data_IF_118227951609
#
_entry.id   IF_118227951609
#
_cell.length_a   1.000
_cell.length_b   1.000
_cell.length_c   1.000
_cell.angle_alpha   90.00
_cell.angle_beta   90.00
_cell.angle_gamma   90.00
#
_symmetry.space_group_name_H-M   'P 1'
#
loop_
_entity.id
_entity.type
_entity.pdbx_description
1 polymer ?
#
# COMPACT_ATOMS: atom_id res chain seq x y z
N UNK A 1 68.93 -30.88 -41.40
CA UNK A 1 68.21 -30.21 -41.91
C UNK A 1 67.02 -30.02 -41.55
N UNK A 2 66.21 -31.34 -42.24
CA UNK A 2 64.83 -31.47 -42.09
C UNK A 2 64.48 -31.87 -40.54
N UNK A 3 65.22 -32.72 -39.95
CA UNK A 3 64.81 -32.96 -38.39
C UNK A 3 64.59 -31.20 -37.13
N UNK A 4 65.28 -30.50 -37.58
CA UNK A 4 65.11 -29.14 -37.18
C UNK A 4 64.10 -28.35 -37.28
N UNK A 5 63.93 -28.03 -38.76
CA UNK A 5 62.72 -27.64 -39.37
C UNK A 5 61.14 -28.59 -38.65
N UNK A 6 61.35 -29.56 -38.42
CA UNK A 6 59.89 -30.06 -38.06
C UNK A 6 59.98 -30.00 -36.58
N UNK A 7 60.85 -30.32 -35.94
CA UNK A 7 60.90 -29.34 -34.22
C UNK A 7 60.22 -28.25 -34.39
N UNK A 8 60.51 -27.09 -35.21
CA UNK A 8 60.71 -25.79 -35.13
C UNK A 8 58.79 -25.96 -35.31
N UNK A 9 58.50 -26.15 -36.60
CA UNK A 9 56.81 -26.17 -36.99
C UNK A 9 56.14 -26.82 -36.05
N UNK A 10 56.45 -28.28 -35.17
CA UNK A 10 55.91 -29.03 -33.86
C UNK A 10 55.63 -27.88 -32.66
N UNK A 11 56.57 -27.08 -32.31
CA UNK A 11 57.08 -26.35 -31.23
C UNK A 11 56.23 -25.09 -31.34
N UNK A 12 55.91 -24.34 -32.93
CA UNK A 12 54.91 -23.61 -32.98
C UNK A 12 53.64 -23.60 -33.40
N UNK A 13 52.78 -24.76 -33.67
CA UNK A 13 51.68 -25.39 -33.26
C UNK A 13 51.36 -25.37 -31.84
N UNK A 14 51.70 -25.75 -31.21
CA UNK A 14 51.89 -26.66 -29.90
C UNK A 14 51.86 -24.81 -29.03
N UNK A 15 52.86 -24.26 -29.26
CA UNK A 15 52.25 -22.68 -29.18
C UNK A 15 51.10 -21.66 -29.14
N UNK A 16 50.99 -22.12 -30.84
CA UNK A 16 49.30 -21.52 -30.75
C UNK A 16 48.46 -21.87 -29.90
N UNK A 17 48.39 -23.68 -29.74
CA UNK A 17 47.42 -24.26 -29.09
C UNK A 17 47.24 -23.92 -27.72
N UNK A 18 48.17 -23.85 -27.17
CA UNK A 18 48.52 -23.31 -25.27
C UNK A 18 47.89 -22.05 -25.53
N UNK A 19 48.52 -20.99 -26.22
CA UNK A 19 47.48 -19.76 -26.54
C UNK A 19 46.20 -19.54 -26.74
N UNK A 20 45.71 -20.35 -27.25
CA UNK A 20 44.22 -20.73 -27.58
C UNK A 20 43.40 -20.96 -26.43
N UNK A 21 44.15 -21.23 -25.73
CA UNK A 21 43.61 -22.36 -24.46
C UNK A 21 43.56 -21.46 -23.55
N UNK A 22 45.04 -20.75 -23.16
CA UNK A 22 45.16 -19.76 -22.15
C UNK A 22 44.13 -18.52 -22.52
N UNK A 23 43.68 -18.71 -23.58
CA UNK A 23 43.22 -17.19 -24.30
C UNK A 23 41.44 -17.42 -23.46
N UNK A 24 40.84 -18.51 -23.29
CA UNK A 24 39.57 -19.33 -23.01
C UNK A 24 39.38 -19.51 -21.47
N UNK A 25 40.81 -19.63 -21.00
CA UNK A 25 40.79 -20.07 -19.51
C UNK A 25 40.79 -19.31 -18.24
N UNK A 26 41.66 -18.27 -19.41
CA UNK A 26 41.89 -16.99 -18.08
C UNK A 26 42.35 -16.10 -18.39
N UNK A 27 41.29 -15.04 -17.69
CA UNK A 27 41.34 -13.66 -17.72
C UNK A 27 42.59 -12.75 -18.07
N UNK A 28 43.69 -12.86 -17.45
CA UNK A 28 44.64 -12.06 -17.73
C UNK A 28 45.46 -12.65 -19.22
N UNK A 29 45.10 -13.43 -19.74
CA UNK A 29 46.15 -13.95 -20.93
C UNK A 29 45.25 -13.03 -22.05
N UNK A 30 43.61 -13.26 -21.72
CA UNK A 30 43.13 -12.85 -22.39
C UNK A 30 43.38 -10.84 -22.32
N UNK A 31 43.41 -10.49 -21.38
CA UNK A 31 43.95 -9.13 -20.96
C UNK A 31 45.31 -8.60 -21.56
N UNK A 32 45.97 -9.43 -21.94
CA UNK A 32 47.38 -9.12 -22.32
C UNK A 32 47.60 -8.97 -23.90
N UNK A 33 46.50 -10.02 -24.54
CA UNK A 33 46.18 -9.89 -26.09
C UNK A 33 45.43 -8.98 -26.43
N UNK A 34 44.53 -8.24 -25.62
CA UNK A 34 43.96 -7.26 -25.69
C UNK A 34 44.60 -6.03 -25.87
N UNK A 35 45.66 -5.99 -24.34
CA UNK A 35 46.47 -4.28 -24.41
C UNK A 35 47.22 -4.23 -25.52
N UNK A 36 48.15 -5.63 -26.37
CA UNK A 36 48.58 -5.46 -27.34
C UNK A 36 47.65 -5.22 -28.99
N UNK A 37 46.30 -5.78 -28.50
CA UNK A 37 45.72 -5.33 -29.94
C UNK A 37 45.00 -4.21 -29.73
N UNK A 38 44.88 -3.07 -28.78
CA UNK A 38 44.28 -2.28 -28.47
C UNK A 38 45.40 -0.99 -29.13
N UNK A 39 46.39 -1.48 -29.26
CA UNK A 39 47.35 -0.52 -30.12
C UNK A 39 47.22 -0.42 -31.60
N UNK A 40 45.96 -1.32 -31.96
CA UNK A 40 45.58 -1.68 -33.99
C UNK A 40 44.15 -0.98 -33.56
N UNK A 41 44.08 0.59 -34.26
CA UNK A 41 42.66 1.44 -34.34
C UNK A 41 42.04 1.04 -35.19
N UNK A 42 41.30 -0.70 -34.94
CA UNK A 42 40.06 -1.00 -35.81
C UNK A 42 38.91 -0.89 -34.42
N UNK A 43 38.26 0.27 -34.87
CA UNK A 43 36.66 0.67 -33.78
C UNK A 43 35.98 -0.26 -33.93
N UNK A 44 35.92 -0.96 -34.89
CA UNK A 44 34.60 -2.05 -35.23
C UNK A 44 34.50 -3.08 -34.47
N UNK A 45 35.99 -4.04 -33.74
CA UNK A 45 36.46 -5.26 -33.37
C UNK A 45 35.86 -4.78 -31.75
N UNK A 46 35.55 -3.83 -31.14
CA UNK A 46 35.17 -3.50 -29.76
C UNK A 46 34.38 -2.87 -29.04
N UNK A 47 33.74 -2.89 -30.13
CA UNK A 47 31.88 -2.71 -29.76
C UNK A 47 31.37 -3.30 -29.64
N UNK A 48 31.29 -4.70 -30.05
CA UNK A 48 30.95 -6.12 -29.47
C UNK A 48 31.30 -6.75 -28.08
N UNK A 49 32.37 -6.09 -27.84
CA UNK A 49 33.47 -6.66 -26.83
C UNK A 49 32.44 -7.03 -25.44
N UNK A 50 32.88 -8.17 -24.75
CA UNK A 50 32.21 -8.76 -23.37
C UNK A 50 31.84 -7.86 -22.42
N UNK A 51 32.63 -6.93 -22.40
CA UNK A 51 32.80 -5.55 -21.14
C UNK A 51 31.90 -4.52 -21.59
N UNK A 52 32.06 -3.97 -22.75
CA UNK A 52 30.87 -3.41 -23.47
C UNK A 52 29.57 -3.77 -23.18
N UNK A 53 29.09 -5.23 -23.19
CA UNK A 53 27.97 -5.89 -23.43
C UNK A 53 27.36 -5.98 -21.62
N UNK A 54 28.78 -6.28 -21.13
CA UNK A 54 28.62 -6.81 -19.39
C UNK A 54 28.27 -5.32 -18.85
N UNK A 55 28.56 -4.17 -19.07
CA UNK A 55 28.34 -3.06 -18.54
C UNK A 55 27.09 -2.35 -19.11
N UNK A 56 26.63 -2.42 -20.42
CA UNK A 56 25.20 -2.33 -20.72
C UNK A 56 24.06 -2.84 -19.85
N UNK A 57 24.33 -4.43 -19.93
CA UNK A 57 23.68 -5.10 -18.74
C UNK A 57 23.35 -4.98 -17.46
N UNK A 58 24.90 -4.30 -16.89
CA UNK A 58 24.87 -4.16 -15.47
C UNK A 58 23.57 -2.62 -15.22
N UNK A 59 23.98 -2.04 -15.65
CA UNK A 59 23.60 -0.79 -16.18
C UNK A 59 21.85 -1.06 -16.23
N UNK A 60 20.79 -1.56 -17.08
CA UNK A 60 19.58 -1.55 -17.21
C UNK A 60 19.10 -2.65 -15.82
N UNK A 61 20.19 -3.81 -15.54
CA UNK A 61 19.79 -4.48 -14.23
C UNK A 61 19.80 -3.17 -13.12
N UNK A 62 20.51 -2.52 -12.63
CA UNK A 62 20.71 -1.14 -11.81
C UNK A 62 19.43 -0.39 -11.90
N UNK A 63 18.97 -0.09 -13.09
CA UNK A 63 17.90 0.76 -13.72
C UNK A 63 16.30 0.07 -12.97
N UNK A 64 16.54 -1.29 -13.57
CA UNK A 64 15.01 -1.74 -13.13
C UNK A 64 15.40 -2.36 -11.57
N UNK A 65 15.81 -2.33 -11.08
CA UNK A 65 16.57 -2.62 -9.38
C UNK A 65 15.40 -1.11 -8.51
N UNK A 66 15.97 0.03 -9.65
CA UNK A 66 15.84 1.53 -9.13
C UNK A 66 14.08 1.27 -9.14
N UNK A 67 13.81 1.28 -10.67
CA UNK A 67 12.52 1.11 -10.65
C UNK A 67 11.40 0.48 -9.81
N UNK A 68 11.74 -1.24 -9.68
CA UNK A 68 11.14 -1.72 -9.02
C UNK A 68 11.35 -1.79 -6.94
N UNK A 69 12.10 -0.94 -7.16
CA UNK A 69 11.95 -0.26 -5.55
C UNK A 69 11.54 0.78 -5.39
N UNK A 70 11.28 1.72 -6.04
CA UNK A 70 10.03 2.83 -6.20
C UNK A 70 8.76 2.44 -6.19
N UNK A 71 8.38 1.38 -7.31
CA UNK A 71 6.97 1.01 -7.30
C UNK A 71 6.48 0.12 -5.94
N UNK A 72 7.85 -0.56 -5.26
CA UNK A 72 7.96 -0.83 -4.14
C UNK A 72 7.60 -0.45 -3.00
N UNK A 73 8.00 1.45 -2.87
CA UNK A 73 8.06 1.61 -1.87
C UNK A 73 6.48 2.66 -1.89
N UNK A 74 5.80 2.47 -3.04
CA UNK A 74 4.78 2.95 -3.82
C UNK A 74 3.43 2.06 -2.96
N UNK A 75 3.69 0.74 -3.07
CA UNK A 75 2.87 -0.21 -2.54
C UNK A 75 3.12 -0.22 -1.09
N UNK A 76 4.12 -0.16 -0.62
CA UNK A 76 3.91 -0.26 0.59
C UNK A 76 3.10 1.29 1.74
N UNK A 77 3.22 2.12 0.73
CA UNK A 77 2.48 3.13 1.54
C UNK A 77 0.71 2.99 0.96
N UNK A 78 0.64 2.30 0.14
CA UNK A 78 -0.75 1.53 -0.21
C UNK A 78 -1.39 1.04 0.98
N UNK A 79 -0.21 -0.31 1.48
CA UNK A 79 -0.79 -1.22 2.36
C UNK A 79 -0.50 -0.96 3.49
N UNK A 80 0.28 -0.23 3.87
CA UNK A 80 0.14 0.35 5.35
C UNK A 80 -1.33 0.82 5.28
N UNK A 81 -1.75 2.01 4.46
CA UNK A 81 -2.88 3.02 4.79
C UNK A 81 -4.31 1.97 4.88
N UNK A 82 -4.17 0.60 3.78
CA UNK A 82 -5.27 -0.46 3.78
C UNK A 82 -5.04 -1.11 5.22
N UNK A 83 -3.78 -1.46 5.98
CA UNK A 83 -3.67 -1.78 7.18
C UNK A 83 -4.61 -1.24 8.24
N UNK A 84 -4.32 0.09 8.08
CA UNK A 84 -4.56 1.16 9.21
C UNK A 84 -6.01 0.99 9.29
N UNK A 85 -6.90 1.06 8.03
CA UNK A 85 -8.41 0.96 7.67
C UNK A 85 -9.08 0.07 8.49
N UNK A 86 -8.11 -1.57 7.52
CA UNK A 86 -8.52 -2.68 7.78
C UNK A 86 -8.28 -3.07 9.71
N UNK A 87 -7.64 -1.95 10.42
CA UNK A 87 -7.01 -2.89 11.77
C UNK A 87 -8.79 -1.43 12.87
N UNK A 88 -8.55 -0.68 11.96
CA UNK A 88 -9.31 0.52 12.89
C UNK A 88 -11.14 0.36 12.80
N UNK A 89 -11.32 0.31 11.50
CA UNK A 89 -12.65 0.98 11.13
C UNK A 89 -13.66 -0.93 11.44
N UNK A 90 -13.29 -2.10 11.74
CA UNK A 90 -13.96 -3.02 11.99
C UNK A 90 -14.88 -2.83 13.65
N UNK A 91 -13.64 -2.18 14.57
CA UNK A 91 -14.07 -1.54 15.62
C UNK A 91 -14.93 -0.57 15.82
N UNK A 92 -15.18 0.05 15.21
CA UNK A 92 -16.04 1.50 15.07
C UNK A 92 -17.54 0.87 14.47
N UNK A 93 -17.48 0.23 13.36
CA UNK A 93 -18.77 -0.58 13.00
C UNK A 93 -19.33 -1.67 13.72
N UNK A 94 -18.38 -1.82 14.79
CA UNK A 94 -19.32 -2.97 15.86
C UNK A 94 -19.50 -1.63 17.07
N UNK A 95 -19.54 -0.47 17.42
CA UNK A 95 -19.90 0.30 18.20
C UNK A 95 -21.02 0.83 17.41
N UNK A 96 -21.14 0.92 16.42
CA UNK A 96 -22.14 1.62 15.71
C UNK A 96 -23.84 0.52 15.56
N UNK A 97 -22.93 -0.64 14.95
CA UNK A 97 -24.14 -2.00 15.02
C UNK A 97 -24.77 -2.23 16.52
N UNK A 98 -23.52 -2.12 18.09
CA UNK A 98 -24.32 -2.26 19.09
C UNK A 98 -25.50 -1.13 19.24
N UNK A 99 -24.97 0.33 19.44
CA UNK A 99 -26.00 1.65 19.47
C UNK A 99 -27.04 1.19 18.61
N UNK A 100 -27.28 0.80 17.72
CA UNK A 100 -27.95 0.75 16.45
C UNK A 100 -28.97 -0.33 16.98
N UNK A 101 -28.70 -1.84 17.17
CA UNK A 101 -29.24 -2.61 18.18
C UNK A 101 -30.36 -2.00 19.66
N UNK A 102 -29.62 -0.91 20.26
CA UNK A 102 -30.17 -0.38 21.50
C UNK A 102 -31.09 0.51 21.12
N UNK A 103 -31.16 1.36 19.85
CA UNK A 103 -32.20 2.26 19.51
C UNK A 103 -32.89 1.30 18.73
N UNK A 104 -32.91 0.61 18.17
CA UNK A 104 -33.99 -0.45 17.80
C UNK A 104 -34.88 -1.10 18.62
N UNK A 105 -34.40 -1.53 19.69
CA UNK A 105 -34.90 -2.56 21.16
C UNK A 105 -35.75 -1.56 21.86
N UNK A 106 -35.12 0.11 21.76
CA UNK A 106 -35.90 1.14 22.81
C UNK A 106 -36.76 1.42 21.64
N UNK A 107 -37.07 1.52 20.69
CA UNK A 107 -38.24 2.03 20.07
C UNK A 107 -39.29 0.53 20.18
N UNK A 108 -39.05 -0.39 20.15
CA UNK A 108 -40.11 -1.08 20.06
C UNK A 108 -40.40 -1.69 21.71
N UNK A 109 -39.31 -1.01 22.42
CA UNK A 109 -39.75 -1.30 23.89
C UNK A 109 -41.21 -0.64 24.32
N UNK A 110 -41.17 0.62 23.98
CA UNK A 110 -41.86 1.99 24.24
C UNK A 110 -43.88 1.41 23.74
N UNK A 111 -43.30 0.71 22.64
CA UNK A 111 -45.12 0.21 22.01
C UNK A 111 -46.22 -0.04 23.25
N UNK A 112 -45.92 -0.69 24.33
CA UNK A 112 -47.27 -0.85 25.51
C UNK A 112 -47.22 0.03 26.18
N UNK A 113 -46.37 0.78 26.49
CA UNK A 113 -46.49 2.27 27.30
C UNK A 113 -46.95 3.03 26.35
N UNK A 114 -47.25 3.34 25.49
CA UNK A 114 -47.67 4.35 24.55
C UNK A 114 -50.01 4.52 24.69
N UNK A 115 -49.44 3.14 25.30
CA UNK A 115 -51.39 3.18 25.32
C UNK A 115 -51.75 3.55 26.32
N UNK A 116 -51.04 4.20 27.38
CA UNK A 116 -51.15 5.30 28.56
C UNK A 116 -50.87 6.37 28.34
N UNK A 117 -52.12 7.80 28.03
CA UNK A 117 -51.46 8.70 27.72
C UNK A 117 -51.00 9.89 28.64
N UNK A 118 -50.39 9.37 30.17
CA UNK A 118 -49.27 10.25 30.40
C UNK A 118 -47.62 9.42 30.71
N UNK A 119 -47.65 8.16 30.87
CA UNK A 119 -46.73 6.99 30.56
C UNK A 119 -46.10 7.09 29.16
N UNK A 120 -47.38 7.14 28.39
CA UNK A 120 -46.45 7.43 26.95
C UNK A 120 -45.48 8.41 26.08
N UNK A 121 -46.06 9.80 26.96
CA UNK A 121 -45.77 10.39 26.84
C UNK A 121 -43.94 10.84 27.26
N UNK A 122 -43.89 10.30 28.79
CA UNK A 122 -42.78 10.15 29.45
C UNK A 122 -41.84 9.01 28.66
N UNK A 123 -42.04 7.95 28.42
CA UNK A 123 -41.61 7.05 27.96
C UNK A 123 -40.91 7.15 26.39
N UNK A 124 -41.65 7.66 25.43
CA UNK A 124 -41.37 8.81 24.20
C UNK A 124 -40.45 9.74 24.30
N UNK A 125 -40.76 10.63 25.63
CA UNK A 125 -39.62 11.59 25.29
C UNK A 125 -37.75 11.06 26.09
N UNK A 126 -38.48 10.06 27.19
CA UNK A 126 -36.62 9.28 26.97
C UNK A 126 -36.53 8.47 26.08
N UNK A 127 -37.14 7.68 25.40
CA UNK A 127 -36.52 7.12 24.10
C UNK A 127 -35.89 8.10 22.88
N UNK A 128 -36.68 9.07 23.10
CA UNK A 128 -36.04 10.17 21.85
C UNK A 128 -34.96 10.93 22.71
N UNK A 129 -34.96 11.28 23.77
CA UNK A 129 -33.20 11.32 24.59
C UNK A 129 -32.42 10.81 24.22
N UNK A 130 -32.82 8.99 24.28
CA UNK A 130 -32.08 8.05 24.08
C UNK A 130 -31.41 8.02 22.95
N UNK A 131 -32.24 7.87 21.87
CA UNK A 131 -31.76 7.97 20.09
C UNK A 131 -31.34 8.72 19.71
N UNK A 132 -31.49 10.54 20.16
CA UNK A 132 -30.20 11.59 20.10
C UNK A 132 -29.33 11.07 20.59
N UNK A 133 -29.00 10.91 21.69
CA UNK A 133 -27.37 10.41 21.84
C UNK A 133 -27.03 9.75 21.39
N UNK A 134 -27.35 8.48 21.04
CA UNK A 134 -26.62 7.38 20.33
C UNK A 134 -26.49 7.89 18.96
N UNK A 135 -27.33 8.29 18.44
CA UNK A 135 -26.84 8.91 16.82
C UNK A 135 -26.08 9.99 16.96
N UNK A 136 -25.90 10.97 18.23
CA UNK A 136 -24.81 11.75 17.95
C UNK A 136 -23.61 10.93 17.79
N UNK A 137 -23.44 9.98 18.80
CA UNK A 137 -22.01 8.80 19.10
C UNK A 137 -22.41 8.46 17.77
N UNK A 138 -23.08 7.77 16.91
CA UNK A 138 -22.97 6.78 15.72
C UNK A 138 -22.47 8.35 14.61
N UNK A 139 -22.35 9.61 14.53
CA UNK A 139 -22.19 10.34 13.92
C UNK A 139 -20.62 10.97 14.48
N UNK A 140 -20.20 10.92 15.61
CA UNK A 140 -19.08 11.41 15.32
C UNK A 140 -17.95 9.74 15.37
N UNK A 141 -18.88 8.44 15.18
CA UNK A 141 -17.81 7.21 14.73
C UNK A 141 -18.05 6.98 13.48
N UNK A 142 -19.15 7.92 12.40
CA UNK A 142 -19.13 7.98 11.10
C UNK A 142 -17.50 8.93 11.02
N UNK A 143 -17.58 9.70 11.47
CA UNK A 143 -16.83 11.58 11.18
C UNK A 143 -14.98 10.80 11.48
N UNK A 144 -15.23 9.57 12.59
CA UNK A 144 -13.77 9.06 12.43
C UNK A 144 -13.54 8.00 11.02
N UNK A 145 -14.38 7.28 10.80
CA UNK A 145 -14.31 6.54 9.71
C UNK A 145 -14.25 7.56 8.35
N UNK A 146 -14.42 8.59 8.04
CA UNK A 146 -14.26 9.33 7.20
C UNK A 146 -12.63 9.93 7.26
N UNK A 147 -12.37 10.24 8.76
CA UNK A 147 -10.86 10.99 9.06
C UNK A 147 -9.72 9.59 8.93
N UNK A 148 -10.35 8.59 8.61
CA UNK A 148 -9.51 7.05 8.73
C UNK A 148 -8.98 6.56 6.94
N UNK A 149 -10.60 7.20 6.13
CA UNK A 149 -10.50 6.64 4.66
C UNK A 149 -10.03 8.16 3.90
N UNK A 150 -10.39 9.35 4.07
CA UNK A 150 -10.01 10.40 3.76
C UNK A 150 -9.08 11.72 4.58
N UNK A 151 -8.21 11.91 4.75
CA UNK A 151 -7.48 12.29 6.16
C UNK A 151 -7.73 13.53 5.70
N UNK A 152 -7.70 13.88 3.94
CA UNK A 152 -7.75 15.53 3.60
C UNK A 152 -9.26 15.78 3.89
N UNK A 153 -10.32 15.49 3.67
CA UNK A 153 -11.56 16.28 3.67
C UNK A 153 -12.09 16.17 5.10
N UNK A 154 -12.23 17.45 5.95
CA UNK A 154 -13.00 17.88 7.24
C UNK A 154 -14.48 18.08 7.02
N UNK A 155 -15.10 16.70 6.83
CA UNK A 155 -16.62 17.07 6.36
C UNK A 155 -17.06 16.27 8.07
N UNK A 156 -16.93 17.59 9.31
CA UNK A 156 -17.57 17.69 10.16
C UNK A 156 -19.16 17.68 10.17
N UNK A 157 -19.59 16.74 10.48
CA UNK A 157 -21.30 16.36 10.04
C UNK A 157 -22.41 16.64 11.33
N UNK A 158 -21.28 15.42 12.62
CA UNK A 158 -21.65 15.50 13.98
C UNK A 158 -22.62 16.39 14.41
N UNK A 159 -22.36 17.70 13.97
CA UNK A 159 -22.74 18.48 15.19
C UNK A 159 -24.48 19.05 15.02
N UNK A 160 -24.67 18.36 13.91
CA UNK A 160 -26.45 18.14 13.26
C UNK A 160 -27.19 17.59 14.37
N UNK A 161 -26.60 16.47 14.68
CA UNK A 161 -27.33 15.73 15.56
C UNK A 161 -27.00 15.86 16.94
N UNK A 162 -25.86 16.05 17.32
CA UNK A 162 -25.46 16.48 18.51
C UNK A 162 -26.27 17.43 19.34
N UNK A 163 -26.73 18.41 18.19
CA UNK A 163 -27.23 19.90 18.75
C UNK A 163 -29.21 19.70 18.62
N UNK A 164 -29.42 18.42 18.45
CA UNK A 164 -30.80 18.37 18.54
C UNK A 164 -31.17 18.34 20.38
N UNK A 165 -32.38 19.20 19.86
CA UNK A 165 -33.20 19.44 22.00
C UNK A 165 -34.44 18.52 21.72
N UNK A 166 -34.73 17.92 22.43
CA UNK A 166 -35.43 17.07 22.66
C UNK A 166 -36.50 17.64 23.60
N UNK A 167 -38.32 17.49 23.16
CA UNK A 167 -39.16 18.59 23.77
C UNK A 167 -39.73 17.88 25.42
N UNK A 168 -40.05 19.21 25.68
CA UNK A 168 -40.39 18.54 27.45
C UNK A 168 -42.05 18.11 27.87
N UNK A 169 -42.32 17.70 28.65
CA UNK A 169 -43.74 16.45 28.80
C UNK A 169 -44.05 18.11 29.11
N UNK A 170 -43.76 19.49 29.17
CA UNK A 170 -44.79 20.86 29.44
C UNK A 170 -45.41 21.33 27.89
N UNK A 171 -44.28 21.09 26.90
CA UNK A 171 -44.28 21.34 25.39
C UNK A 171 -45.16 20.44 24.66
N UNK A 172 -44.96 19.23 25.15
CA UNK A 172 -46.00 18.03 24.37
C UNK A 172 -47.49 18.39 24.55
N UNK A 173 -47.45 18.51 25.92
CA UNK A 173 -48.94 18.45 26.48
C UNK A 173 -49.74 20.07 26.20
N UNK A 174 -48.99 21.03 25.89
CA UNK A 174 -49.36 22.12 25.31
C UNK A 174 -49.76 22.37 23.64
N UNK A 175 -49.02 21.64 23.40
CA UNK A 175 -49.47 21.85 21.66
C UNK A 175 -50.14 20.29 21.52
N UNK A 176 -50.80 19.57 22.34
CA UNK A 176 -51.75 18.25 22.28
C UNK A 176 -53.12 18.67 22.58
N UNK A 177 -53.26 19.82 23.86
CA UNK A 177 -54.20 19.97 24.29
C UNK A 177 -54.76 19.46 25.75
N UNK A 178 -53.68 19.19 25.93
CA UNK A 178 -53.65 18.01 27.45
C UNK A 178 -53.51 19.26 28.80
#
# INVERSE_FOLDING_TARGET
>A
MKTAKRVFLIGLVFSLLSLNVATIVSATAYNALYSLLSHVPIPSLFDNSIKTKHKTSELKNTALIKKQKKEMKELRIINKGFINVHKKIPSIVNRIRNRTAKIAITGVATIPAESVPILGIVTILTAAGMEVYLSCENMKDLDKINNIVNPNNPNNQSDKVCGLQVPTIKEIKSKIGL
#
